data_IF_246356813871
#
_entry.id   IF_246356813871
#
_cell.length_a   1.000
_cell.length_b   1.000
_cell.length_c   1.000
_cell.angle_alpha   90.00
_cell.angle_beta   90.00
_cell.angle_gamma   90.00
#
_symmetry.space_group_name_H-M   'P 1'
#
loop_
_entity.id
_entity.type
_entity.pdbx_description
1 polymer ?
#
# COMPACT_ATOMS: atom_id res chain seq x y z
N UNK A 1 -13.64 6.58 -5.27
CA UNK A 1 -13.74 8.13 -6.30
C UNK A 1 -15.17 8.13 -5.61
N UNK A 2 -16.90 7.67 -6.18
CA UNK A 2 -17.86 8.07 -6.08
C UNK A 2 -18.24 9.08 -5.38
N UNK A 3 -17.69 8.03 -3.85
CA UNK A 3 -18.30 9.43 -2.60
C UNK A 3 -17.69 10.61 -2.29
N UNK A 4 -16.39 11.12 -2.67
CA UNK A 4 -15.68 12.30 -2.17
C UNK A 4 -16.28 13.26 -3.16
N UNK A 5 -16.80 12.58 -4.65
CA UNK A 5 -17.32 13.80 -5.48
C UNK A 5 -18.85 14.24 -5.07
N UNK A 6 -19.65 13.70 -4.50
CA UNK A 6 -20.88 13.66 -3.93
C UNK A 6 -21.06 14.63 -2.40
N UNK A 7 -19.80 14.30 -1.80
CA UNK A 7 -19.53 14.94 -0.50
C UNK A 7 -19.17 16.55 -0.40
N UNK A 8 -17.83 16.13 -2.03
CA UNK A 8 -17.31 17.95 -2.06
C UNK A 8 -18.50 18.46 -2.92
N UNK A 9 -19.62 17.75 -3.42
CA UNK A 9 -20.70 18.43 -4.27
C UNK A 9 -21.83 19.37 -2.90
N UNK A 10 -22.10 18.46 -2.29
CA UNK A 10 -23.02 19.09 -0.80
C UNK A 10 -22.36 19.88 -0.06
N UNK A 11 -21.05 20.12 0.35
CA UNK A 11 -20.43 21.03 0.38
C UNK A 11 -20.56 22.18 -0.26
N UNK A 12 -20.36 22.13 -1.27
CA UNK A 12 -20.28 23.75 -2.19
C UNK A 12 -22.11 23.97 -2.44
N UNK A 13 -22.72 22.74 -2.38
CA UNK A 13 -24.25 23.93 -2.10
C UNK A 13 -24.07 23.82 -0.84
N UNK A 14 -23.81 23.66 0.61
CA UNK A 14 -23.96 23.96 1.80
C UNK A 14 -23.81 25.66 1.83
N UNK A 15 -22.35 25.73 1.30
CA UNK A 15 -21.58 27.12 1.38
C UNK A 15 -22.23 28.04 0.90
N UNK A 16 -23.12 27.67 -0.84
CA UNK A 16 -24.27 28.88 -1.24
C UNK A 16 -25.30 28.88 -0.35
N UNK A 17 -25.73 28.18 0.39
CA UNK A 17 -27.21 28.55 1.27
C UNK A 17 -26.95 29.31 2.40
N UNK A 18 -25.44 29.20 3.02
CA UNK A 18 -24.81 29.57 3.97
C UNK A 18 -24.56 31.66 3.69
N UNK A 19 -24.27 31.36 2.77
CA UNK A 19 -23.70 33.02 1.78
C UNK A 19 -24.81 33.76 1.53
N UNK A 20 -26.39 32.72 1.40
CA UNK A 20 -27.29 33.45 0.92
C UNK A 20 -28.08 34.47 2.13
N UNK A 21 -28.02 33.06 3.23
CA UNK A 21 -29.08 33.71 4.53
C UNK A 21 -28.23 34.36 4.99
N UNK A 22 -26.49 34.40 4.94
CA UNK A 22 -25.71 35.14 5.75
C UNK A 22 -26.14 36.93 5.50
N UNK A 23 -26.21 36.24 4.05
CA UNK A 23 -26.62 38.02 3.37
C UNK A 23 -28.03 38.84 3.56
N UNK A 24 -29.23 38.03 3.51
CA UNK A 24 -30.50 38.44 3.75
C UNK A 24 -30.47 38.64 5.69
N UNK A 25 -29.57 37.67 6.22
CA UNK A 25 -29.28 38.18 7.83
C UNK A 25 -29.21 39.61 8.20
N UNK A 26 -27.85 39.74 7.21
CA UNK A 26 -27.15 40.98 7.46
C UNK A 26 -28.05 42.49 6.96
N UNK A 27 -29.14 42.33 5.52
CA UNK A 27 -29.79 43.26 5.25
C UNK A 27 -30.41 42.96 6.33
N UNK A 28 -31.65 42.52 6.81
CA UNK A 28 -32.39 42.37 8.01
C UNK A 28 -31.90 43.08 9.45
N UNK A 29 -30.60 42.35 9.91
CA UNK A 29 -29.69 43.77 10.55
C UNK A 29 -29.31 45.05 10.44
N UNK A 30 -29.11 44.85 9.19
CA UNK A 30 -29.16 46.46 8.82
C UNK A 30 -30.78 47.37 8.61
N UNK A 31 -31.53 46.81 8.21
CA UNK A 31 -32.46 47.49 8.60
C UNK A 31 -33.71 47.90 9.60
N UNK A 32 -33.14 47.34 10.58
CA UNK A 32 -33.74 47.14 12.02
C UNK A 32 -32.63 48.03 12.99
N UNK A 33 -31.59 47.88 12.84
CA UNK A 33 -30.45 49.04 13.16
C UNK A 33 -30.99 50.57 12.99
N UNK A 34 -31.08 50.77 11.58
CA UNK A 34 -31.49 51.86 11.12
C UNK A 34 -32.81 52.37 11.51
N UNK A 35 -33.58 51.43 11.44
CA UNK A 35 -35.17 51.67 12.07
C UNK A 35 -35.38 51.77 13.26
N UNK A 36 -34.30 51.59 13.78
CA UNK A 36 -34.30 51.86 16.01
C UNK A 36 -33.67 52.87 15.61
N UNK A 37 -32.63 53.09 15.12
CA UNK A 37 -31.86 54.57 15.59
C UNK A 37 -32.86 55.99 14.71
N UNK A 38 -33.84 56.02 14.21
CA UNK A 38 -34.99 56.75 13.79
C UNK A 38 -34.42 57.51 12.38
N UNK A 39 -33.32 57.00 11.74
CA UNK A 39 -32.76 57.39 10.44
C UNK A 39 -33.34 57.58 9.40
N UNK A 40 -34.00 56.75 9.37
CA UNK A 40 -34.96 56.91 8.17
C UNK A 40 -36.26 58.32 7.95
N UNK A 41 -36.60 58.78 9.38
CA UNK A 41 -37.42 60.04 9.73
C UNK A 41 -36.59 61.65 9.70
N UNK A 42 -34.95 61.13 9.70
CA UNK A 42 -34.43 62.01 9.46
C UNK A 42 -33.71 63.08 7.60
N UNK A 43 -33.80 63.71 7.68
CA UNK A 43 -33.05 64.49 6.60
C UNK A 43 -31.67 63.69 5.85
N UNK A 44 -31.51 63.76 4.60
CA UNK A 44 -29.82 63.46 4.23
C UNK A 44 -29.05 64.23 4.47
N UNK A 45 -27.78 64.13 5.21
CA UNK A 45 -27.02 65.13 5.41
C UNK A 45 -25.87 64.55 5.53
N UNK A 46 -24.92 65.46 5.20
CA UNK A 46 -23.58 65.11 4.86
C UNK A 46 -22.15 65.38 5.55
N UNK A 47 -22.76 65.91 6.89
CA UNK A 47 -21.66 66.60 7.64
C UNK A 47 -21.04 65.48 8.64
N UNK A 48 -19.88 65.83 9.37
CA UNK A 48 -19.28 64.87 10.03
C UNK A 48 -19.85 64.20 10.73
N UNK A 49 -20.69 64.74 11.96
CA UNK A 49 -21.34 63.96 12.91
C UNK A 49 -22.42 63.19 12.44
N UNK A 50 -23.05 63.36 11.57
CA UNK A 50 -24.29 62.58 10.31
C UNK A 50 -23.32 61.06 10.21
N UNK A 51 -22.44 61.40 9.44
CA UNK A 51 -21.59 60.32 9.21
C UNK A 51 -21.16 59.18 10.38
N UNK A 52 -20.28 59.92 11.22
CA UNK A 52 -19.97 59.03 11.94
C UNK A 52 -21.46 58.66 13.00
N UNK A 53 -22.29 59.22 13.53
CA UNK A 53 -23.81 58.44 13.90
C UNK A 53 -24.06 57.35 13.26
N UNK A 54 -24.27 57.59 11.67
CA UNK A 54 -24.44 56.49 10.87
C UNK A 54 -23.65 55.29 10.66
N UNK A 55 -22.47 55.45 10.87
CA UNK A 55 -21.50 54.19 10.49
C UNK A 55 -21.14 53.77 12.31
N UNK A 56 -21.61 54.60 13.38
CA UNK A 56 -21.87 53.95 14.96
C UNK A 56 -23.02 53.03 14.51
N UNK A 57 -23.51 53.57 14.43
CA UNK A 57 -25.30 52.85 14.76
C UNK A 57 -24.63 51.31 13.33
N UNK A 58 -24.03 51.34 12.44
CA UNK A 58 -23.89 50.18 11.81
C UNK A 58 -22.64 49.09 12.19
N UNK A 59 -22.19 49.94 13.67
CA UNK A 59 -21.01 49.15 14.20
C UNK A 59 -21.42 47.29 14.34
N UNK A 60 -22.96 47.18 14.76
CA UNK A 60 -22.94 45.51 14.66
C UNK A 60 -23.14 44.68 13.84
N UNK A 61 -23.16 45.79 12.25
CA UNK A 61 -23.67 45.34 10.90
C UNK A 61 -22.52 44.61 10.36
N UNK A 62 -21.44 45.75 10.57
CA UNK A 62 -20.16 45.18 10.39
C UNK A 62 -19.24 44.25 11.30
N UNK A 63 -19.47 43.90 12.67
CA UNK A 63 -19.36 43.03 13.42
C UNK A 63 -19.64 41.35 13.38
N UNK A 64 -21.45 41.36 12.45
CA UNK A 64 -21.91 40.39 11.89
C UNK A 64 -21.00 39.81 10.87
N UNK A 65 -20.82 40.64 9.74
CA UNK A 65 -19.87 40.18 8.35
C UNK A 65 -18.72 39.67 8.72
N UNK A 66 -18.10 40.44 9.72
CA UNK A 66 -17.09 39.83 10.69
C UNK A 66 -16.60 38.42 10.61
N UNK A 67 -18.27 38.35 11.83
CA UNK A 67 -18.11 36.83 12.11
C UNK A 67 -18.66 35.63 11.21
N UNK A 68 -19.37 36.61 10.07
CA UNK A 68 -19.83 35.20 9.24
C UNK A 68 -18.80 34.88 8.26
N UNK A 69 -17.99 35.55 7.74
CA UNK A 69 -16.78 35.39 7.39
C UNK A 69 -16.04 34.36 7.77
N UNK A 70 -15.67 34.82 9.37
CA UNK A 70 -14.95 34.22 10.33
C UNK A 70 -15.35 31.90 10.56
N UNK A 71 -16.80 32.59 10.50
CA UNK A 71 -17.49 31.56 10.42
C UNK A 71 -17.01 30.37 9.35
N UNK A 72 -17.32 31.46 7.92
CA UNK A 72 -17.33 30.29 6.54
C UNK A 72 -15.92 29.99 6.38
N UNK A 73 -14.54 31.11 6.42
CA UNK A 73 -13.33 30.28 6.21
C UNK A 73 -12.98 29.31 7.03
N UNK A 74 -13.20 29.17 8.67
CA UNK A 74 -13.02 27.71 9.63
C UNK A 74 -13.32 27.04 8.95
N UNK A 75 -15.13 27.11 8.58
CA UNK A 75 -15.17 25.89 8.06
C UNK A 75 -14.49 25.28 6.89
N UNK A 76 -14.55 26.34 5.91
CA UNK A 76 -13.43 25.83 4.89
C UNK A 76 -12.05 25.24 5.07
N UNK A 77 -11.68 26.09 6.30
CA UNK A 77 -10.44 25.06 6.81
C UNK A 77 -10.24 23.67 7.27
N UNK A 78 -11.20 23.72 8.09
CA UNK A 78 -11.47 22.00 8.21
C UNK A 78 -11.78 21.20 7.68
N UNK A 79 -12.73 21.31 6.48
CA UNK A 79 -12.89 20.76 5.80
C UNK A 79 -11.95 20.27 4.65
N UNK A 80 -11.07 21.52 4.28
CA UNK A 80 -10.16 21.02 3.34
C UNK A 80 -9.20 20.14 3.94
N UNK A 81 -8.54 20.46 5.64
CA UNK A 81 -7.58 19.12 6.00
C UNK A 81 -8.25 18.24 6.35
N UNK A 82 -9.64 18.24 6.62
CA UNK A 82 -9.68 16.61 6.74
C UNK A 82 -9.90 15.92 5.55
N UNK A 83 -10.32 16.77 4.17
CA UNK A 83 -10.46 16.15 3.06
C UNK A 83 -8.77 15.52 2.09
N UNK A 84 -7.60 16.95 2.67
CA UNK A 84 -6.56 16.26 2.23
C UNK A 84 -5.38 14.90 3.16
N UNK A 85 -6.20 15.23 4.40
CA UNK A 85 -5.85 13.74 5.37
C UNK A 85 -6.30 12.63 4.54
N UNK A 86 -7.34 12.59 3.85
CA UNK A 86 -8.65 11.41 3.11
C UNK A 86 -7.78 11.28 2.38
N UNK A 87 -7.44 11.97 1.29
CA UNK A 87 -6.79 11.87 0.08
C UNK A 87 -5.28 11.43 0.43
N UNK A 88 -4.52 12.24 1.15
CA UNK A 88 -3.69 11.63 1.90
C UNK A 88 -3.14 9.93 2.42
N UNK A 89 -4.31 9.15 3.02
CA UNK A 89 -4.22 8.04 3.52
C UNK A 89 -4.63 6.99 2.55
N UNK A 90 -5.47 7.41 1.32
CA UNK A 90 -6.41 7.22 0.13
C UNK A 90 -4.80 6.98 -1.19
N UNK A 91 -3.93 7.87 -0.68
CA UNK A 91 -2.91 7.69 -1.54
C UNK A 91 -1.68 6.74 -1.35
N UNK A 92 -1.93 6.78 -0.23
CA UNK A 92 -1.00 5.71 0.67
C UNK A 92 -1.31 4.34 0.26
N UNK A 93 -2.55 3.74 0.38
CA UNK A 93 -3.45 2.75 0.06
C UNK A 93 -3.13 2.41 -1.14
N UNK A 94 -3.39 3.36 -2.55
CA UNK A 94 -3.41 2.93 -3.39
C UNK A 94 -1.52 2.67 -3.81
N UNK A 95 -0.99 3.49 -3.01
CA UNK A 95 0.89 3.47 -3.32
C UNK A 95 1.06 1.73 -2.77
N UNK A 96 0.61 1.30 -1.84
CA UNK A 96 0.58 0.15 -1.04
C UNK A 96 0.42 -1.11 -1.96
N UNK A 97 -1.03 -0.82 -2.84
CA UNK A 97 -1.15 -1.46 -3.86
C UNK A 97 -0.81 -1.41 -5.09
N UNK A 98 -0.17 -1.13 -5.44
CA UNK A 98 0.64 -0.79 -6.27
C UNK A 98 1.92 -1.11 -6.67
N UNK A 99 3.01 -0.89 -5.39
CA UNK A 99 3.99 -1.92 -4.74
C UNK A 99 3.73 -3.28 -4.60
N UNK A 100 2.86 -3.69 -4.00
CA UNK A 100 2.70 -4.81 -3.58
C UNK A 100 2.10 -5.91 -5.40
N UNK A 101 1.12 -4.96 -6.63
CA UNK A 101 1.16 -6.01 -7.46
C UNK A 101 1.83 -5.44 -8.52
N UNK A 102 3.30 -4.68 -8.61
CA UNK A 102 4.16 -4.23 -9.67
C UNK A 102 5.23 -5.39 -9.00
N UNK A 103 5.55 -5.36 -7.72
CA UNK A 103 6.48 -6.40 -7.42
C UNK A 103 6.05 -8.12 -7.54
N UNK A 104 4.90 -8.07 -7.20
CA UNK A 104 4.59 -9.59 -7.56
C UNK A 104 4.48 -9.84 -9.14
N UNK A 105 4.01 -8.89 -9.90
CA UNK A 105 4.26 -9.39 -11.86
C UNK A 105 5.74 -9.55 -12.00
N UNK A 106 6.63 -8.74 -11.43
CA UNK A 106 8.43 -8.30 -11.83
C UNK A 106 8.76 -9.75 -11.25
N UNK A 107 8.53 -10.56 -9.89
CA UNK A 107 9.01 -11.20 -9.58
C UNK A 107 8.35 -12.57 -10.53
N UNK A 108 7.38 -12.35 -10.57
CA UNK A 108 6.03 -13.68 -11.64
C UNK A 108 7.02 -14.04 -12.81
N UNK A 109 7.44 -12.74 -13.31
CA UNK A 109 7.71 -12.52 -14.89
C UNK A 109 8.85 -12.94 -14.91
N UNK A 110 9.83 -13.12 -14.07
CA UNK A 110 11.29 -13.06 -13.96
C UNK A 110 11.25 -14.73 -13.03
N UNK A 111 10.79 -15.40 -12.89
CA UNK A 111 10.49 -16.48 -12.54
C UNK A 111 10.00 -17.38 -13.96
N UNK A 112 9.03 -16.84 -14.80
CA UNK A 112 8.51 -17.28 -15.93
C UNK A 112 9.26 -17.46 -16.91
N UNK A 113 10.24 -16.15 -16.95
CA UNK A 113 11.32 -16.42 -17.72
C UNK A 113 12.24 -17.13 -17.50
N UNK A 114 12.95 -17.53 -16.33
CA UNK A 114 14.10 -18.34 -16.12
C UNK A 114 13.74 -19.22 -15.95
N UNK A 115 12.47 -19.91 -15.45
CA UNK A 115 11.96 -21.28 -15.71
C UNK A 115 11.78 -21.79 -16.97
N UNK A 116 11.70 -21.01 -18.26
CA UNK A 116 11.49 -21.26 -19.65
C UNK A 116 12.84 -21.38 -20.43
N UNK A 117 13.98 -20.91 -19.42
CA UNK A 117 15.36 -20.95 -20.44
C UNK A 117 16.12 -22.17 -19.65
N UNK A 118 15.41 -22.97 -18.75
CA UNK A 118 16.01 -24.74 -18.55
C UNK A 118 14.94 -24.95 -19.31
N UNK A 119 16.21 -26.42 -19.85
CA UNK A 119 15.36 -27.35 -20.45
C UNK A 119 14.04 -28.19 -19.66
N UNK A 120 14.63 -29.04 -18.55
CA UNK A 120 14.12 -29.65 -17.99
C UNK A 120 12.75 -28.88 -16.70
N UNK A 121 12.78 -27.90 -16.78
CA UNK A 121 11.10 -27.11 -16.02
C UNK A 121 10.56 -26.99 -16.75
N UNK A 122 9.16 -27.10 -15.90
CA UNK A 122 8.11 -26.87 -16.98
C UNK A 122 7.10 -25.61 -15.50
N UNK A 123 6.97 -24.59 -16.03
CA UNK A 123 5.94 -23.48 -15.75
C UNK A 123 5.05 -24.06 -14.54
N UNK A 124 4.00 -25.02 -15.28
CA UNK A 124 3.27 -26.03 -14.61
C UNK A 124 3.68 -26.70 -13.25
N UNK A 125 4.60 -26.82 -13.43
CA UNK A 125 5.30 -27.28 -11.44
C UNK A 125 5.40 -26.14 -10.71
N UNK A 126 5.31 -24.77 -10.91
CA UNK A 126 5.59 -24.08 -10.03
C UNK A 126 4.53 -22.67 -9.89
N UNK A 127 4.04 -22.66 -8.40
CA UNK A 127 3.40 -22.15 -8.17
C UNK A 127 3.61 -20.57 -7.53
N UNK A 128 3.97 -19.67 -8.58
CA UNK A 128 4.93 -18.22 -8.22
C UNK A 128 3.67 -17.22 -7.04
N UNK A 129 2.38 -17.68 -6.92
CA UNK A 129 2.08 -16.47 -5.80
C UNK A 129 1.87 -17.69 -4.87
N UNK A 130 2.68 -18.39 -4.50
CA UNK A 130 2.94 -19.39 -3.20
C UNK A 130 4.50 -19.22 -2.69
N UNK A 131 4.90 -19.47 -3.66
CA UNK A 131 6.54 -18.92 -3.65
C UNK A 131 6.57 -17.29 -3.14
N UNK A 132 6.03 -16.55 -3.77
CA UNK A 132 5.83 -14.60 -3.61
C UNK A 132 5.36 -14.70 -2.06
N UNK A 133 4.47 -15.35 -1.86
CA UNK A 133 3.80 -14.86 -0.42
C UNK A 133 4.75 -15.49 0.98
N UNK A 134 5.72 -16.53 0.49
CA UNK A 134 6.10 -16.91 1.45
C UNK A 134 7.80 -16.22 2.21
N UNK A 135 8.14 -15.57 0.58
CA UNK A 135 9.08 -14.86 0.69
C UNK A 135 9.05 -13.51 1.07
N UNK A 136 7.42 -12.93 0.73
CA UNK A 136 7.18 -10.88 0.84
C UNK A 136 6.00 -11.60 1.43
N UNK A 137 5.61 -11.86 2.71
CA UNK A 137 4.18 -11.59 3.22
C UNK A 137 3.86 -10.92 3.83
N UNK A 138 4.48 -10.00 3.98
CA UNK A 138 3.62 -8.17 4.06
C UNK A 138 3.99 -7.37 2.84
N UNK A 139 3.52 -7.96 1.74
CA UNK A 139 3.96 -7.19 0.51
C UNK A 139 2.41 -6.07 0.07
N UNK A 140 1.46 -7.09 0.97
CA UNK A 140 0.08 -6.13 0.45
C UNK A 140 0.02 -5.06 1.82
N UNK A 141 0.85 -4.66 2.35
CA UNK A 141 1.25 -3.45 3.31
C UNK A 141 2.33 -2.61 2.43
N UNK A 142 2.98 -2.86 1.65
CA UNK A 142 3.92 -2.12 0.69
C UNK A 142 4.76 -2.41 1.55
N UNK A 143 5.54 -3.29 1.90
CA UNK A 143 6.68 -3.60 2.76
C UNK A 143 7.20 -5.48 2.12
N UNK A 144 8.60 -5.22 1.12
CA UNK A 144 8.92 -5.89 0.40
C UNK A 144 10.44 -6.41 1.72
N UNK A 145 10.13 -6.91 2.57
CA UNK A 145 10.88 -7.51 3.61
C UNK A 145 10.88 -9.07 3.22
N UNK A 146 11.49 -9.68 3.58
CA UNK A 146 11.75 -11.02 2.99
C UNK A 146 11.01 -12.10 4.33
N UNK A 147 10.21 -12.61 4.75
CA UNK A 147 9.54 -13.41 5.43
C UNK A 147 10.66 -14.43 5.97
N UNK A 148 10.18 -14.32 7.42
CA UNK A 148 11.05 -15.66 7.86
C UNK A 148 10.86 -16.72 7.71
N UNK A 149 9.57 -17.44 7.39
CA UNK A 149 9.17 -18.60 7.08
C UNK A 149 10.29 -18.52 5.43
N UNK A 150 10.32 -17.98 4.85
CA UNK A 150 11.27 -17.86 3.85
C UNK A 150 12.86 -18.40 4.20
N UNK A 151 12.89 -17.50 5.17
CA UNK A 151 14.68 -17.54 5.14
C UNK A 151 14.75 -19.21 5.97
N UNK A 152 13.57 -19.73 6.66
CA UNK A 152 13.34 -20.85 7.39
C UNK A 152 13.65 -22.02 6.38
N UNK A 153 13.22 -21.55 5.12
CA UNK A 153 12.68 -22.80 3.97
C UNK A 153 14.14 -22.68 3.76
N UNK A 154 14.80 -21.80 3.35
CA UNK A 154 16.21 -22.11 2.87
C UNK A 154 17.07 -22.61 3.78
N UNK A 155 16.89 -22.42 5.41
CA UNK A 155 17.83 -23.56 6.06
C UNK A 155 17.14 -24.91 5.98
N UNK A 156 16.24 -25.13 5.66
CA UNK A 156 16.15 -26.21 5.93
C UNK A 156 16.17 -27.43 4.21
N UNK A 157 16.21 -26.79 3.58
CA UNK A 157 16.59 -26.90 2.14
C UNK A 157 18.12 -27.15 2.27
N UNK A 158 19.19 -26.64 2.57
CA UNK A 158 20.39 -26.41 3.13
C UNK A 158 20.56 -27.39 4.47
N UNK A 159 19.99 -27.60 4.83
CA UNK A 159 20.43 -29.11 6.04
C UNK A 159 19.81 -30.15 5.51
N UNK A 160 18.56 -30.36 4.61
CA UNK A 160 18.59 -31.56 3.55
C UNK A 160 19.44 -32.03 2.58
N UNK A 161 20.67 -31.21 2.26
CA UNK A 161 21.38 -31.00 1.02
C UNK A 161 22.83 -31.45 2.08
N UNK A 162 23.07 -31.11 2.68
CA UNK A 162 23.80 -31.04 3.86
C UNK A 162 23.72 -32.70 4.73
N UNK A 163 22.69 -33.40 4.91
CA UNK A 163 22.26 -34.55 5.35
C UNK A 163 22.59 -35.40 4.11
N UNK A 164 22.31 -34.88 2.90
CA UNK A 164 22.47 -35.95 1.79
C UNK A 164 24.44 -36.06 1.79
N UNK A 165 24.90 -35.16 1.80
CA UNK A 165 26.43 -34.63 1.68
C UNK A 165 26.89 -36.12 2.50
N UNK A 166 26.71 -35.22 3.92
CA UNK A 166 27.43 -36.53 5.04
C UNK A 166 27.12 -37.59 4.61
N UNK A 167 26.02 -38.31 4.35
CA UNK A 167 25.68 -39.50 4.14
C UNK A 167 27.03 -40.08 2.58
N UNK A 168 26.81 -39.29 1.62
CA UNK A 168 27.03 -39.44 0.29
C UNK A 168 28.61 -39.93 0.71
N UNK A 169 29.54 -39.17 1.53
CA UNK A 169 30.60 -39.05 1.88
C UNK A 169 31.39 -39.82 2.96
N UNK A 170 30.49 -40.62 3.47
CA UNK A 170 30.17 -41.71 5.02
C UNK A 170 30.67 -41.16 6.33
N UNK A 171 30.45 -40.47 6.07
CA UNK A 171 30.46 -39.64 7.71
C UNK A 171 29.36 -40.36 8.55
N UNK A 172 28.59 -40.26 8.17
CA UNK A 172 27.38 -41.06 9.02
C UNK A 172 27.13 -42.85 8.13
N UNK A 173 27.16 -43.57 9.63
CA UNK A 173 27.33 -45.08 9.10
C UNK A 173 26.23 -45.69 8.76
N UNK A 174 25.22 -45.03 8.08
CA UNK A 174 23.66 -45.11 6.93
C UNK A 174 24.44 -44.85 5.76
N UNK A 175 23.48 -46.16 4.72
CA UNK A 175 24.07 -45.72 3.78
C UNK A 175 22.91 -44.71 3.26
N UNK A 176 23.75 -44.11 2.19
CA UNK A 176 23.08 -43.13 0.92
C UNK A 176 22.02 -44.08 0.10
N UNK A 177 20.45 -43.26 0.48
CA UNK A 177 19.30 -44.21 0.12
C UNK A 177 19.18 -42.89 -0.83
N UNK A 178 18.66 -42.96 -2.28
CA UNK A 178 18.34 -42.30 -3.15
C UNK A 178 16.84 -41.33 -3.33
N UNK A 179 16.22 -42.70 -2.93
CA UNK A 179 14.57 -42.51 -2.90
C UNK A 179 14.34 -41.99 -1.75
N UNK A 180 15.06 -42.29 -0.50
CA UNK A 180 14.63 -41.24 0.74
C UNK A 180 14.72 -40.06 0.82
N UNK A 181 15.89 -39.16 0.21
CA UNK A 181 16.49 -37.92 -0.58
C UNK A 181 15.57 -37.45 -1.44
N UNK A 182 14.80 -38.17 -2.40
CA UNK A 182 14.38 -37.11 -3.11
C UNK A 182 12.98 -37.30 -2.86
N UNK A 183 12.20 -38.45 -1.68
CA UNK A 183 11.11 -37.96 -1.13
C UNK A 183 11.16 -37.10 -0.24
N UNK A 184 12.48 -36.14 0.69
CA UNK A 184 12.50 -35.25 1.17
C UNK A 184 12.87 -33.72 0.65
N UNK A 185 14.06 -34.01 -0.20
CA UNK A 185 13.59 -32.94 -1.56
C UNK A 185 12.22 -32.83 -1.57
N UNK A 186 11.72 -33.16 -2.25
CA UNK A 186 10.39 -32.90 -3.18
C UNK A 186 9.44 -32.19 -1.89
N UNK A 187 9.48 -32.93 -1.12
CA UNK A 187 8.69 -32.53 0.61
C UNK A 187 8.88 -30.98 0.60
N UNK A 188 9.70 -30.76 1.01
CA UNK A 188 10.67 -29.19 1.31
C UNK A 188 10.57 -28.55 0.47
N UNK A 189 10.70 -28.71 -0.98
CA UNK A 189 10.19 -27.77 -2.33
C UNK A 189 8.66 -27.66 -2.47
N UNK A 190 7.96 -28.69 -1.94
CA UNK A 190 6.48 -28.07 -2.32
C UNK A 190 6.04 -26.85 -1.10
N UNK A 191 6.48 -27.14 -0.21
CA UNK A 191 6.35 -25.88 1.00
C UNK A 191 6.39 -24.42 0.56
N UNK A 192 7.42 -24.64 -0.21
CA UNK A 192 7.43 -22.86 -1.31
C UNK A 192 6.76 -23.04 -2.30
N UNK A 193 6.50 -24.44 -2.85
CA UNK A 193 4.94 -24.40 -4.33
C UNK A 193 5.77 -25.01 -5.37
N UNK A 194 7.03 -25.58 -4.99
CA UNK A 194 7.65 -25.98 -6.10
C UNK A 194 7.06 -27.89 -6.58
N UNK A 195 6.89 -28.06 -7.56
CA UNK A 195 6.30 -29.87 -7.18
C UNK A 195 7.37 -29.96 -8.73
N UNK A 196 8.54 -30.90 -8.54
CA UNK A 196 9.12 -32.27 -8.34
C UNK A 196 8.48 -33.58 -9.09
N UNK A 197 8.46 -33.63 -10.14
CA UNK A 197 7.99 -35.60 -10.34
C UNK A 197 9.30 -36.64 -9.56
N UNK A 198 8.78 -37.33 -9.37
CA UNK A 198 9.52 -38.21 -8.62
C UNK A 198 10.13 -39.13 -10.67
N UNK A 199 11.89 -38.74 -10.28
CA UNK A 199 12.48 -39.35 -11.42
C UNK A 199 13.66 -40.69 -11.59
N UNK A 200 13.97 -41.17 -12.41
CA UNK A 200 15.56 -41.42 -12.27
C UNK A 200 16.63 -40.79 -11.74
N UNK A 201 18.05 -41.79 -10.65
CA UNK A 201 18.41 -41.25 -10.38
C UNK A 201 19.06 -39.85 -11.03
N UNK A 202 19.39 -40.37 -12.11
CA UNK A 202 20.14 -39.12 -13.15
C UNK A 202 19.26 -37.83 -13.13
N UNK A 203 18.00 -37.88 -13.79
CA UNK A 203 17.31 -37.10 -14.29
C UNK A 203 17.09 -35.84 -13.00
N UNK A 204 16.59 -36.78 -11.71
CA UNK A 204 16.46 -36.09 -10.75
C UNK A 204 17.66 -35.15 -10.59
N UNK A 205 18.63 -35.46 -10.43
CA UNK A 205 19.74 -34.87 -9.81
C UNK A 205 19.65 -33.41 -10.79
N UNK A 206 20.27 -33.80 -12.56
CA UNK A 206 19.63 -32.59 -13.11
C UNK A 206 18.90 -31.86 -12.36
N UNK A 207 17.69 -32.07 -12.98
CA UNK A 207 16.54 -31.10 -12.53
C UNK A 207 16.70 -30.82 -10.83
N UNK A 208 16.84 -31.18 -9.74
CA UNK A 208 17.31 -30.66 -8.80
C UNK A 208 18.20 -29.60 -8.80
N UNK A 209 19.62 -29.93 -9.75
CA UNK A 209 20.41 -28.99 -9.91
C UNK A 209 19.83 -27.43 -10.61
N UNK A 210 19.36 -27.63 -11.63
CA UNK A 210 18.40 -26.82 -12.32
C UNK A 210 17.65 -25.90 -11.29
N UNK A 211 16.47 -26.56 -10.14
CA UNK A 211 15.73 -25.86 -9.35
C UNK A 211 16.78 -25.03 -8.37
N UNK A 212 17.87 -25.58 -7.56
CA UNK A 212 18.65 -25.33 -7.03
C UNK A 212 19.66 -23.70 -7.75
N UNK A 213 19.63 -24.31 -9.09
CA UNK A 213 20.23 -22.70 -9.51
C UNK A 213 19.57 -21.54 -9.55
N UNK A 214 18.05 -21.80 -10.15
CA UNK A 214 16.72 -21.21 -10.18
C UNK A 214 16.52 -20.49 -8.43
N UNK A 215 16.66 -21.04 -7.91
CA UNK A 215 16.37 -20.73 -6.59
C UNK A 215 17.82 -19.44 -5.57
N UNK A 216 18.86 -20.15 -6.48
CA UNK A 216 20.08 -19.17 -6.26
C UNK A 216 19.89 -17.75 -6.84
N UNK A 217 19.39 -18.02 -8.22
CA UNK A 217 19.61 -16.84 -9.15
C UNK A 217 18.19 -15.56 -8.43
N UNK A 218 17.21 -16.05 -7.71
CA UNK A 218 16.10 -15.80 -7.18
C UNK A 218 16.70 -15.19 -5.79
N UNK A 219 16.92 -15.31 -5.39
CA UNK A 219 17.56 -15.28 -3.79
C UNK A 219 18.41 -14.03 -3.97
N UNK A 220 19.51 -13.95 -5.22
CA UNK A 220 20.10 -12.65 -5.40
C UNK A 220 19.53 -11.55 -5.69
N UNK A 221 18.35 -12.04 -6.79
CA UNK A 221 17.78 -10.55 -7.57
C UNK A 221 16.73 -10.29 -6.45
N UNK A 222 16.02 -10.88 -5.59
CA UNK A 222 15.17 -10.24 -4.89
C UNK A 222 15.55 -10.54 -3.74
N UNK A 223 15.50 -11.43 -3.05
CA UNK A 223 16.06 -11.87 -1.60
C UNK A 223 17.09 -11.03 -0.87
N UNK A 224 18.31 -10.53 -1.91
CA UNK A 224 19.49 -10.10 -1.13
C UNK A 224 20.39 -11.10 0.08
N UNK A 225 19.98 -11.96 -0.29
CA UNK A 225 20.59 -13.03 0.81
C UNK A 225 21.66 -13.52 0.88
N UNK A 226 22.75 -13.26 1.65
CA UNK A 226 24.18 -13.65 1.88
C UNK A 226 24.10 -15.06 1.71
N UNK A 227 22.96 -16.22 2.42
CA UNK A 227 22.90 -16.93 1.97
C UNK A 227 22.74 -18.11 0.97
N UNK A 228 23.57 -18.47 0.43
CA UNK A 228 23.91 -19.22 -0.73
C UNK A 228 23.15 -20.91 -0.72
N UNK A 229 22.36 -21.44 -1.69
CA UNK A 229 21.88 -22.95 -1.09
C UNK A 229 23.34 -23.41 -1.18
N UNK A 230 23.67 -24.73 -0.40
CA UNK A 230 24.76 -25.30 -0.74
C UNK A 230 25.44 -25.98 -2.00
N UNK A 231 26.51 -26.42 -2.97
CA UNK A 231 26.49 -27.10 -3.75
C UNK A 231 26.23 -28.68 -3.78
N UNK A 232 26.07 -29.71 -3.96
CA UNK A 232 26.05 -31.14 -3.46
C UNK A 232 27.06 -31.71 -4.15
N UNK A 233 27.43 -33.03 -3.81
CA UNK A 233 28.21 -33.51 -3.99
C UNK A 233 27.46 -34.66 -4.32
N UNK A 234 27.42 -35.47 -5.65
CA UNK A 234 27.17 -36.37 -6.15
C UNK A 234 28.09 -38.11 -6.23
N UNK A 235 27.86 -38.89 -5.71
CA UNK A 235 28.74 -40.26 -6.01
C UNK A 235 28.15 -40.29 -7.48
#
# INVERSE_FOLDING_TARGET
>A
MKSNYSEVKALLNSLKIYLIVSAILTILIAIFSLGKAGLFSQNICFTYQCIDSFFSELTNVISFVDFALKVLVSSVTIFGIYHALNNYLSSIDASRSNIHLTHLNTFKDYLISEVSSHDRLNIKSFNFFKWYNIAFPLSRNGKLDIGVDYENWINELNAEIKISNDLVQGVTASGYDYKKHQGRMIKVMKKVGINCPRLHRNDFYELEGEVMQLINKVNMEFCFLDKKIFKRHYN
#
